data_IF_800701397950
#
_entry.id   IF_800701397950
#
_cell.length_a   1.000
_cell.length_b   1.000
_cell.length_c   1.000
_cell.angle_alpha   90.00
_cell.angle_beta   90.00
_cell.angle_gamma   90.00
#
_symmetry.space_group_name_H-M   'P 1'
#
loop_
_entity.id
_entity.type
_entity.pdbx_description
1 polymer ?
#
# COMPACT_ATOMS: atom_id res chain seq x y z
N UNK A 1 2.61 37.65 -46.52
CA UNK A 1 3.29 36.38 -45.29
C UNK A 1 1.90 36.17 -44.77
N UNK A 2 1.33 35.14 -44.64
CA UNK A 2 -0.33 34.75 -44.78
C UNK A 2 -0.26 34.67 -43.31
N UNK A 3 -1.49 35.28 -43.12
CA UNK A 3 -1.88 35.38 -41.76
C UNK A 3 -2.66 34.14 -40.98
N UNK A 4 -2.57 33.28 -41.92
CA UNK A 4 -2.91 31.78 -42.53
C UNK A 4 -2.31 30.61 -40.90
N UNK A 5 -0.32 31.30 -41.14
CA UNK A 5 0.48 30.21 -40.61
C UNK A 5 0.32 31.16 -39.24
N UNK A 6 -0.13 31.66 -38.39
CA UNK A 6 -0.14 32.14 -37.59
C UNK A 6 -1.21 32.08 -36.72
N UNK A 7 -2.35 31.67 -36.90
CA UNK A 7 -3.84 31.26 -36.78
C UNK A 7 -3.81 29.63 -36.65
N UNK A 8 -3.08 29.35 -36.93
CA UNK A 8 -2.71 27.85 -36.87
C UNK A 8 -1.79 27.29 -35.90
N UNK A 9 -1.02 28.48 -35.38
CA UNK A 9 0.02 28.24 -34.54
C UNK A 9 -0.37 28.25 -33.31
N UNK A 10 -0.91 29.49 -32.97
CA UNK A 10 -1.83 30.04 -32.07
C UNK A 10 -3.20 28.67 -31.37
N UNK A 11 -3.89 27.85 -32.46
CA UNK A 11 -4.71 26.65 -32.11
C UNK A 11 -4.09 25.76 -31.75
N UNK A 12 -2.50 25.52 -32.68
CA UNK A 12 -2.10 24.35 -32.09
C UNK A 12 -1.34 24.71 -30.85
N UNK A 13 -1.04 25.45 -30.03
CA UNK A 13 -0.09 26.38 -28.78
C UNK A 13 -1.69 26.58 -27.98
N UNK A 14 -3.01 26.50 -28.14
CA UNK A 14 -4.01 26.97 -27.55
C UNK A 14 -4.27 25.17 -26.91
N UNK A 15 -4.52 24.49 -28.05
CA UNK A 15 -5.28 23.11 -27.89
C UNK A 15 -3.93 22.07 -26.83
N UNK A 16 -2.42 22.09 -27.58
CA UNK A 16 -1.34 21.52 -26.64
C UNK A 16 -1.36 22.28 -25.29
N UNK A 17 -1.60 22.97 -24.59
CA UNK A 17 -1.53 24.24 -23.42
C UNK A 17 -3.05 23.34 -22.71
N UNK A 18 -4.49 23.40 -23.37
CA UNK A 18 -5.10 22.79 -22.68
C UNK A 18 -5.05 21.12 -22.38
N UNK A 19 -4.61 20.47 -23.40
CA UNK A 19 -4.12 18.76 -23.13
C UNK A 19 -3.21 19.16 -22.33
N UNK A 20 -1.68 19.70 -22.01
CA UNK A 20 -1.01 19.70 -20.54
C UNK A 20 -1.21 20.09 -19.75
N UNK A 21 -1.96 20.89 -19.74
CA UNK A 21 -2.74 21.52 -18.28
C UNK A 21 -3.53 19.99 -17.58
N UNK A 22 -4.32 19.90 -18.32
CA UNK A 22 -5.19 18.03 -17.63
C UNK A 22 -4.37 17.23 -17.64
N UNK A 23 -3.15 16.98 -17.50
CA UNK A 23 -2.84 15.58 -16.93
C UNK A 23 -1.70 16.22 -15.70
N UNK A 24 -1.77 17.15 -15.00
CA UNK A 24 -1.17 17.56 -13.81
C UNK A 24 -2.39 17.90 -12.59
N UNK A 25 -3.07 16.07 -12.18
CA UNK A 25 -3.55 16.72 -11.02
C UNK A 25 -2.43 15.82 -10.22
N UNK A 26 -1.85 15.74 -8.99
CA UNK A 26 -0.71 15.07 -8.39
C UNK A 26 -1.64 14.15 -7.85
N UNK A 27 -1.43 13.03 -7.76
CA UNK A 27 -2.22 11.58 -7.41
C UNK A 27 -2.27 11.45 -5.75
N UNK A 28 -1.33 12.30 -5.36
CA UNK A 28 -1.18 12.48 -3.64
C UNK A 28 -2.36 13.18 -3.14
N UNK A 29 -3.21 14.31 -3.91
CA UNK A 29 -3.86 15.13 -3.11
C UNK A 29 -5.58 14.41 -2.64
N UNK A 30 -5.61 13.53 -3.82
CA UNK A 30 -6.90 12.57 -3.86
C UNK A 30 -7.13 11.81 -2.88
N UNK A 31 -5.77 10.95 -2.24
CA UNK A 31 -5.86 9.88 -0.99
C UNK A 31 -6.23 10.58 0.72
N UNK A 32 -6.27 11.85 0.21
CA UNK A 32 -6.62 12.55 1.53
C UNK A 32 -7.71 12.59 2.05
N UNK A 33 -9.17 12.15 1.25
CA UNK A 33 -10.25 12.34 1.78
C UNK A 33 -10.88 11.07 2.00
N UNK A 34 -10.54 9.89 1.31
CA UNK A 34 -11.33 8.33 1.99
C UNK A 34 -10.86 7.98 2.92
N UNK A 35 -10.18 8.36 4.06
CA UNK A 35 -9.53 8.06 5.06
C UNK A 35 -10.32 8.49 6.34
N UNK A 36 -11.64 9.25 6.31
CA UNK A 36 -12.23 10.23 7.17
C UNK A 36 -13.07 9.11 8.03
N UNK A 37 -13.70 8.48 7.53
CA UNK A 37 -14.94 7.66 7.73
C UNK A 37 -14.96 6.39 8.70
N UNK A 38 -14.14 5.96 9.23
CA UNK A 38 -13.89 4.17 10.22
C UNK A 38 -12.67 4.48 11.11
N UNK A 39 -13.15 4.72 12.33
CA UNK A 39 -12.89 4.09 14.00
C UNK A 39 -11.54 4.60 14.57
N UNK A 40 -12.11 5.51 15.25
CA UNK A 40 -11.36 5.80 16.75
C UNK A 40 -10.38 4.29 17.22
N UNK A 41 -9.12 4.40 16.93
CA UNK A 41 -8.71 3.27 17.46
C UNK A 41 -7.77 3.67 18.57
N UNK A 42 -6.99 3.39 19.63
CA UNK A 42 -5.99 2.55 20.34
C UNK A 42 -4.45 2.58 19.74
N UNK A 43 -3.38 2.86 19.96
CA UNK A 43 -1.98 2.33 19.89
C UNK A 43 -2.69 0.98 19.52
N UNK A 44 -1.76 0.46 18.52
CA UNK A 44 -2.24 -1.42 17.76
C UNK A 44 -1.00 -1.94 19.13
N UNK A 45 -1.53 -2.64 19.26
CA UNK A 45 -0.72 -3.50 20.42
C UNK A 45 0.88 -3.66 19.97
N UNK A 46 1.09 -3.85 18.95
CA UNK A 46 2.64 -3.97 18.30
C UNK A 46 3.38 -2.71 18.87
N UNK A 47 2.89 -1.25 18.99
CA UNK A 47 3.61 -0.34 19.74
C UNK A 47 4.01 -0.90 20.99
N UNK A 48 3.59 -0.92 21.70
CA UNK A 48 3.75 -1.60 22.97
C UNK A 48 4.69 -2.68 23.24
N UNK A 49 4.43 -3.78 22.24
CA UNK A 49 5.38 -4.23 22.14
C UNK A 49 6.83 -4.31 22.06
N UNK A 50 7.29 -2.98 20.96
CA UNK A 50 8.65 -2.63 20.70
C UNK A 50 9.42 -2.05 21.62
N UNK A 51 8.67 -1.82 22.82
CA UNK A 51 9.42 -1.50 24.05
C UNK A 51 9.89 -2.64 24.60
N UNK A 52 9.94 -3.97 24.34
CA UNK A 52 10.54 -4.82 24.92
C UNK A 52 10.98 -6.21 24.03
N UNK A 53 10.68 -6.21 22.53
CA UNK A 53 11.17 -6.75 21.60
C UNK A 53 11.62 -6.29 20.47
N UNK A 54 13.04 -6.50 20.15
CA UNK A 54 13.80 -6.00 18.82
C UNK A 54 13.75 -6.48 17.89
N UNK A 55 12.91 -7.88 17.62
CA UNK A 55 13.18 -8.61 16.29
C UNK A 55 11.39 -8.59 15.74
N UNK A 56 11.39 -7.26 14.90
CA UNK A 56 10.16 -7.23 13.89
C UNK A 56 10.36 -7.97 12.19
N UNK A 57 9.35 -8.54 12.03
CA UNK A 57 9.36 -9.09 10.74
C UNK A 57 7.56 -8.98 10.16
N UNK A 58 8.06 -8.91 8.44
CA UNK A 58 6.44 -8.50 7.98
C UNK A 58 5.71 -10.03 7.59
N UNK A 59 5.11 -10.16 7.95
CA UNK A 59 4.65 -11.62 7.54
C UNK A 59 3.63 -11.56 6.27
N UNK A 60 3.71 -11.92 5.06
CA UNK A 60 2.61 -11.55 3.73
C UNK A 60 1.82 -13.22 3.86
N UNK A 61 0.90 -13.13 3.98
CA UNK A 61 -0.05 -14.13 3.74
C UNK A 61 -0.57 -14.28 2.54
N UNK A 62 -0.55 -15.10 1.42
CA UNK A 62 -0.87 -15.62 0.36
C UNK A 62 -1.86 -16.69 0.07
N UNK A 63 -2.87 -16.37 -0.25
CA UNK A 63 -4.29 -17.68 -0.56
C UNK A 63 -4.23 -17.96 -1.57
N UNK A 64 -3.67 -19.86 -1.88
CA UNK A 64 -3.50 -20.21 -3.15
C UNK A 64 -4.81 -20.89 -3.80
N UNK A 65 -5.78 -20.48 -3.02
CA UNK A 65 -7.01 -20.83 -3.59
C UNK A 65 -7.51 -20.25 -4.54
N UNK A 66 -6.93 -18.66 -4.83
CA UNK A 66 -7.41 -17.83 -6.07
C UNK A 66 -6.45 -17.86 -6.85
N UNK A 67 -5.80 -19.23 -7.04
CA UNK A 67 -4.69 -19.14 -8.30
C UNK A 67 -4.12 -17.84 -8.93
N UNK A 68 -3.38 -17.21 -8.20
CA UNK A 68 -2.84 -16.04 -8.62
C UNK A 68 -1.44 -16.60 -9.20
N UNK A 69 -1.05 -15.82 -10.46
CA UNK A 69 -0.12 -16.31 -10.88
C UNK A 69 1.15 -15.81 -10.14
N UNK A 70 2.62 -15.96 -10.18
CA UNK A 70 3.33 -15.54 -9.59
C UNK A 70 3.49 -14.02 -9.65
N UNK A 71 3.68 -13.15 -11.09
CA UNK A 71 3.46 -11.78 -11.10
C UNK A 71 2.68 -11.22 -10.35
N UNK A 72 1.41 -12.07 -10.12
CA UNK A 72 0.00 -11.31 -9.63
C UNK A 72 0.18 -11.15 -7.98
N UNK A 73 0.74 -12.81 -7.74
CA UNK A 73 1.17 -12.28 -6.20
C UNK A 73 2.42 -11.44 -6.10
N UNK A 74 3.43 -11.24 -6.40
CA UNK A 74 4.38 -10.34 -5.97
C UNK A 74 4.17 -8.92 -6.23
N UNK A 75 3.03 -8.69 -7.21
CA UNK A 75 2.39 -7.18 -7.36
C UNK A 75 1.86 -6.76 -5.89
N UNK A 76 0.63 -8.08 -5.51
CA UNK A 76 -0.26 -7.97 -4.41
C UNK A 76 0.71 -7.58 -3.32
N UNK A 77 2.21 -8.39 -2.95
CA UNK A 77 2.72 -8.35 -1.59
C UNK A 77 3.35 -7.11 -1.45
N UNK A 78 3.78 -6.85 -2.81
CA UNK A 78 3.98 -5.28 -2.87
C UNK A 78 3.32 -4.07 -2.51
N UNK A 79 2.00 -4.02 -2.74
CA UNK A 79 0.87 -3.32 -2.67
C UNK A 79 0.49 -3.20 -1.22
N UNK A 80 0.46 -4.33 -0.53
CA UNK A 80 -0.21 -4.99 1.11
C UNK A 80 1.56 -4.15 1.68
N UNK A 81 2.31 -4.51 1.78
CA UNK A 81 3.83 -3.79 2.13
C UNK A 81 3.53 -2.66 2.49
N UNK A 82 2.89 -1.79 1.47
CA UNK A 82 3.60 -0.46 1.21
C UNK A 82 1.77 0.28 2.40
N UNK A 83 0.91 -0.32 1.82
CA UNK A 83 -0.23 -0.20 2.64
C UNK A 83 0.06 -0.24 3.91
N UNK A 84 0.46 -1.49 4.20
CA UNK A 84 1.04 -1.45 5.69
C UNK A 84 2.06 -0.34 6.51
N UNK A 85 3.12 -0.31 5.61
CA UNK A 85 3.78 0.47 5.98
C UNK A 85 3.09 1.96 5.94
N UNK A 86 2.79 2.40 5.38
CA UNK A 86 1.38 3.60 5.73
C UNK A 86 0.88 3.73 6.49
N UNK A 87 0.26 2.68 7.33
CA UNK A 87 -0.36 2.90 8.84
C UNK A 87 0.41 2.51 9.63
N UNK A 88 1.27 1.98 9.86
CA UNK A 88 2.54 1.51 10.70
C UNK A 88 3.13 2.98 11.25
N UNK A 89 3.35 3.64 10.11
CA UNK A 89 3.83 5.07 9.98
C UNK A 89 3.24 6.18 11.08
N UNK A 90 1.91 5.71 11.18
CA UNK A 90 0.82 6.89 11.90
C UNK A 90 0.24 5.58 13.43
N UNK A 91 0.63 4.94 13.61
CA UNK A 91 -0.02 4.02 14.57
C UNK A 91 0.28 2.93 15.27
N UNK A 92 1.70 2.74 14.71
CA UNK A 92 2.93 2.00 15.02
C UNK A 92 4.33 2.47 15.00
N UNK A 93 5.24 3.77 14.87
CA UNK A 93 5.89 3.88 14.39
C UNK A 93 7.53 3.33 15.55
N UNK A 94 7.01 2.87 16.76
CA UNK A 94 8.61 2.27 16.90
C UNK A 94 8.95 0.86 16.42
N UNK A 95 7.07 0.35 16.56
CA UNK A 95 7.24 -0.74 15.97
C UNK A 95 7.97 -0.93 13.97
N UNK A 96 7.29 0.17 13.61
CA UNK A 96 8.11 0.02 12.50
C UNK A 96 9.84 0.40 12.79
N UNK A 97 10.58 1.17 13.37
CA UNK A 97 11.26 1.78 13.68
C UNK A 97 12.37 0.25 13.74
N UNK A 98 12.18 -0.36 14.63
CA UNK A 98 12.78 -1.66 15.18
C UNK A 98 12.96 -2.56 13.83
N UNK A 99 11.52 -2.64 13.37
CA UNK A 99 11.66 -3.36 11.70
C UNK A 99 12.58 -2.96 10.98
N UNK A 100 13.03 -1.46 10.55
CA UNK A 100 13.68 -0.96 9.49
C UNK A 100 15.03 -1.12 10.35
N UNK A 101 14.88 -0.87 11.06
CA UNK A 101 16.40 -1.84 11.96
C UNK A 101 17.05 -3.02 11.46
N UNK A 102 16.55 -3.77 11.39
CA UNK A 102 16.34 -5.23 11.17
C UNK A 102 16.21 -5.30 9.61
N UNK A 103 17.21 -4.41 8.98
CA UNK A 103 16.57 -4.53 7.75
C UNK A 103 15.58 -4.73 6.93
N UNK A 104 14.26 -4.61 7.38
CA UNK A 104 13.33 -4.50 6.87
C UNK A 104 12.45 -6.37 6.28
N UNK A 105 12.67 -7.24 7.06
CA UNK A 105 12.70 -8.95 6.73
C UNK A 105 11.57 -8.82 6.44
N UNK A 106 11.00 -9.83 4.92
CA UNK A 106 9.32 -9.78 4.58
C UNK A 106 9.30 -11.28 4.36
N UNK A 107 8.38 -11.68 4.50
CA UNK A 107 8.28 -13.82 4.79
C UNK A 107 6.97 -14.00 4.05
N UNK A 108 7.04 -14.18 3.27
CA UNK A 108 5.71 -14.48 2.27
C UNK A 108 5.33 -16.30 2.60
N UNK A 109 4.44 -16.51 2.61
CA UNK A 109 3.94 -17.66 3.24
C UNK A 109 2.61 -18.01 2.33
N UNK A 110 2.33 -19.61 1.80
CA UNK A 110 1.09 -19.70 1.26
C UNK A 110 0.29 -20.40 2.57
N UNK A 111 -0.99 -20.31 2.15
CA UNK A 111 -2.16 -21.32 2.92
C UNK A 111 -3.41 -21.56 1.22
N UNK A 112 -3.90 -22.88 2.31
CA UNK A 112 -5.05 -23.03 1.23
C UNK A 112 -5.69 -22.58 1.39
N UNK A 113 -6.65 -21.95 2.24
CA UNK A 113 -7.95 -21.81 2.42
C UNK A 113 -8.15 -19.73 3.76
N UNK A 114 -9.08 -19.94 3.55
CA UNK A 114 -9.28 -18.39 4.65
C UNK A 114 -9.64 -18.87 5.54
N UNK A 115 -9.66 -20.11 6.27
CA UNK A 115 -9.58 -20.41 7.91
C UNK A 115 -8.85 -20.34 8.43
N UNK A 116 -7.44 -21.36 7.85
CA UNK A 116 -6.31 -21.25 8.05
C UNK A 116 -5.74 -19.84 8.48
N UNK A 117 -6.23 -18.83 7.34
CA UNK A 117 -5.98 -17.07 7.89
C UNK A 117 -6.25 -16.52 8.70
N UNK A 118 -7.15 -16.97 9.00
CA UNK A 118 -7.85 -16.34 10.29
C UNK A 118 -7.50 -17.21 11.42
N UNK A 119 -6.24 -18.20 11.88
CA UNK A 119 -5.96 -19.32 13.25
C UNK A 119 -4.47 -18.71 12.95
N UNK A 120 -3.73 -18.36 11.72
CA UNK A 120 -2.83 -17.38 11.98
C UNK A 120 -2.72 -16.30 12.03
N UNK A 121 -3.64 -15.39 11.71
CA UNK A 121 -4.05 -14.10 12.35
C UNK A 121 -3.96 -14.02 14.20
N UNK A 122 -4.33 -15.06 14.33
CA UNK A 122 -4.73 -15.25 15.96
C UNK A 122 -3.31 -15.57 16.53
N UNK A 123 -2.93 -16.64 16.03
CA UNK A 123 -1.36 -17.35 16.50
C UNK A 123 -0.08 -16.22 16.06
N UNK A 124 -0.33 -15.12 15.39
CA UNK A 124 0.85 -14.20 14.85
C UNK A 124 0.55 -12.98 15.64
N UNK A 125 -0.56 -13.04 16.34
CA UNK A 125 -0.42 -11.14 17.65
C UNK A 125 0.62 -10.77 17.54
N UNK A 126 1.99 -11.60 17.38
CA UNK A 126 3.39 -10.89 18.09
C UNK A 126 3.80 -10.29 16.93
N UNK A 127 3.79 -10.58 15.79
CA UNK A 127 4.31 -10.05 14.72
C UNK A 127 3.29 -9.21 14.09
N UNK A 128 3.83 -8.44 12.66
CA UNK A 128 3.13 -7.08 11.70
C UNK A 128 2.92 -8.99 10.56
N UNK A 129 1.77 -8.84 10.78
CA UNK A 129 1.01 -9.54 9.42
C UNK A 129 0.02 -8.74 8.71
N UNK A 130 0.57 -8.96 7.28
CA UNK A 130 -0.42 -8.00 6.44
C UNK A 130 -0.90 -9.36 5.69
N UNK A 131 -2.47 -9.00 5.46
CA UNK A 131 -3.39 -10.21 4.47
C UNK A 131 -2.99 -9.17 2.70
N UNK A 132 -2.61 -10.39 2.29
CA UNK A 132 -2.38 -9.95 0.82
C UNK A 132 -4.03 -10.56 0.08
N UNK A 133 -5.13 -10.18 0.84
CA UNK A 133 -6.01 -10.17 0.28
C UNK A 133 -6.37 -9.60 -1.32
N UNK A 134 -7.35 -10.25 -2.07
CA UNK A 134 -7.60 -9.90 -4.02
C UNK A 134 -8.73 -9.00 -3.66
N UNK A 135 -8.67 -7.61 -3.29
CA UNK A 135 -9.03 -6.58 -2.76
C UNK A 135 -8.89 -5.55 -4.11
N UNK A 136 -9.44 -5.98 -5.07
CA UNK A 136 -9.65 -5.40 -6.54
C UNK A 136 -9.25 -4.27 -6.70
N UNK A 137 -7.78 -4.17 -7.36
CA UNK A 137 -7.57 -3.17 -8.41
C UNK A 137 -7.56 -3.55 -9.85
N UNK A 138 -8.95 -3.52 -10.44
CA UNK A 138 -9.59 -2.97 -11.29
C UNK A 138 -10.65 -1.55 -11.15
#
# INVERSE_FOLDING_TARGET
>A
MDLTWLSALIVGAALGYCIGTRRSKPVVAAVDKDIKTQSSKSPLEIEKLADILDDFKMVLVVRNDLKMGKGKIAAQCSHATLGLYKKLVRRAPKALDCWEECAQPKVVVKIEDEDEMLELQVSLLKQIVVDCKVDFFY
#
